data_IF_146311740967
#
_entry.id   IF_146311740967
#
_cell.length_a   1.000
_cell.length_b   1.000
_cell.length_c   1.000
_cell.angle_alpha   90.00
_cell.angle_beta   90.00
_cell.angle_gamma   90.00
#
_symmetry.space_group_name_H-M   'P 1'
#
loop_
_entity.id
_entity.type
_entity.pdbx_description
1 polymer ?
#
# COMPACT_ATOMS: atom_id res chain seq x y z
N UNK A 1 34.89 14.08 12.46
CA UNK A 1 33.97 14.05 12.08
C UNK A 1 32.63 15.39 12.55
N UNK A 2 32.07 15.65 11.34
CA UNK A 2 31.69 17.19 11.78
C UNK A 2 30.53 16.95 12.69
N UNK A 3 30.19 17.82 13.83
CA UNK A 3 28.91 17.96 14.66
C UNK A 3 27.62 17.88 13.85
N UNK A 4 27.88 18.76 12.76
CA UNK A 4 26.42 19.32 12.19
C UNK A 4 26.14 18.18 11.04
N UNK A 5 26.85 16.81 10.88
CA UNK A 5 25.94 16.49 10.10
C UNK A 5 25.29 15.14 11.10
N UNK A 6 25.74 15.34 12.28
CA UNK A 6 25.05 14.40 13.24
C UNK A 6 23.55 14.68 13.41
N UNK A 7 24.11 16.41 14.10
CA UNK A 7 22.32 16.85 14.60
C UNK A 7 21.46 17.10 13.71
N UNK A 8 22.21 17.60 11.86
CA UNK A 8 20.99 17.50 10.92
C UNK A 8 20.31 16.02 10.87
N UNK A 9 21.23 15.01 10.83
CA UNK A 9 20.82 13.29 10.63
C UNK A 9 19.28 13.28 11.56
N UNK A 10 19.80 13.48 12.68
CA UNK A 10 19.14 13.30 13.92
C UNK A 10 17.49 14.27 13.72
N UNK A 11 17.74 15.65 13.07
CA UNK A 11 16.76 16.29 12.69
C UNK A 11 15.81 15.77 11.54
N UNK A 12 16.34 15.28 11.14
CA UNK A 12 15.59 14.19 9.53
C UNK A 12 15.09 13.21 10.32
N UNK A 13 15.49 12.64 11.27
CA UNK A 13 14.71 11.55 11.71
C UNK A 13 13.51 11.73 12.33
N UNK A 14 13.50 13.12 12.96
CA UNK A 14 12.93 13.50 13.47
C UNK A 14 11.52 13.92 12.94
N UNK A 15 11.59 14.53 11.81
CA UNK A 15 10.92 15.40 10.74
C UNK A 15 10.42 14.35 9.71
N UNK A 16 11.31 13.10 9.42
CA UNK A 16 10.39 12.60 8.85
C UNK A 16 9.93 11.62 9.55
N UNK A 17 9.95 10.88 10.78
CA UNK A 17 9.46 10.40 11.43
C UNK A 17 7.69 11.12 12.17
N UNK A 18 8.16 12.41 12.25
CA UNK A 18 6.60 12.84 12.04
C UNK A 18 5.30 13.36 11.10
N UNK A 19 6.34 13.64 9.67
CA UNK A 19 5.59 13.33 8.26
C UNK A 19 5.37 12.11 8.03
N UNK A 20 5.92 10.51 8.24
CA UNK A 20 4.98 9.57 8.07
C UNK A 20 4.10 9.21 9.15
N UNK A 21 4.42 9.63 10.10
CA UNK A 21 2.87 9.96 11.44
C UNK A 21 1.50 10.73 11.21
N UNK A 22 1.79 11.70 10.18
CA UNK A 22 0.95 11.91 9.77
C UNK A 22 0.11 12.08 8.55
N UNK A 23 1.21 11.44 7.77
CA UNK A 23 0.50 10.43 6.48
C UNK A 23 -0.27 9.09 6.12
N UNK A 24 -0.43 8.32 8.01
CA UNK A 24 -1.69 7.75 8.62
C UNK A 24 -0.80 6.39 9.45
N UNK A 25 -1.73 5.79 9.65
CA UNK A 25 -1.36 4.55 10.37
C UNK A 25 -0.84 2.91 9.62
N UNK A 26 -0.79 3.01 8.25
CA UNK A 26 -0.89 1.79 7.46
C UNK A 26 0.13 1.40 7.82
N UNK A 27 0.06 -0.22 7.88
CA UNK A 27 1.92 -0.42 7.42
C UNK A 27 2.17 -0.78 5.74
N UNK A 28 3.62 -0.71 6.19
CA UNK A 28 4.06 -0.51 4.63
C UNK A 28 3.66 -1.71 3.75
N UNK A 29 2.81 -3.29 3.80
CA UNK A 29 2.40 -4.29 3.70
C UNK A 29 0.42 -4.03 3.23
N UNK A 30 0.05 -2.83 3.73
CA UNK A 30 -1.08 -2.14 3.84
C UNK A 30 -1.35 -0.71 2.74
N UNK A 31 -0.17 -0.35 2.38
CA UNK A 31 -0.38 0.54 1.39
C UNK A 31 -0.92 0.83 -0.35
N UNK A 32 -1.35 1.68 -0.35
CA UNK A 32 -1.96 1.73 -1.26
C UNK A 32 -0.70 2.04 -2.87
N UNK A 33 -0.72 2.25 -3.92
CA UNK A 33 0.10 1.92 -4.54
C UNK A 33 0.59 4.00 -4.80
N UNK A 34 -0.20 4.65 -4.73
CA UNK A 34 0.31 6.41 -4.42
C UNK A 34 1.05 6.56 -3.41
N UNK A 35 0.72 5.75 -2.17
CA UNK A 35 1.56 5.95 -0.85
C UNK A 35 2.43 5.22 -0.97
N UNK A 36 3.06 4.35 -1.49
CA UNK A 36 4.57 4.09 -1.60
C UNK A 36 5.23 4.42 -2.41
N UNK A 37 4.74 5.05 -3.65
CA UNK A 37 4.87 6.30 -4.43
C UNK A 37 6.11 7.07 -3.75
N UNK A 38 4.64 7.94 -2.64
CA UNK A 38 5.07 9.17 -1.71
C UNK A 38 6.35 8.48 -0.68
N UNK A 39 5.90 7.45 0.00
CA UNK A 39 7.06 6.77 0.69
C UNK A 39 8.36 6.77 0.14
N UNK A 40 8.57 6.53 -0.77
CA UNK A 40 9.87 6.16 -1.62
C UNK A 40 10.40 7.50 -1.64
N UNK A 41 9.42 8.67 -2.29
CA UNK A 41 9.60 9.69 -2.32
C UNK A 41 10.60 10.61 -1.42
N UNK A 42 9.49 10.73 -0.11
CA UNK A 42 10.21 11.08 1.25
C UNK A 42 11.18 10.79 1.86
N UNK A 43 11.87 9.28 1.39
CA UNK A 43 12.71 8.50 1.88
C UNK A 43 14.02 9.25 1.19
N UNK A 44 13.63 9.34 -0.28
CA UNK A 44 15.07 10.16 -0.79
C UNK A 44 15.27 11.06 -0.76
N UNK A 45 14.25 12.01 -0.25
CA UNK A 45 14.15 13.46 -0.42
C UNK A 45 15.08 13.85 0.87
N UNK A 46 14.41 12.89 1.93
CA UNK A 46 14.98 12.89 3.69
C UNK A 46 16.85 13.05 3.63
N UNK A 47 17.36 11.93 2.64
CA UNK A 47 18.69 12.13 2.34
C UNK A 47 19.63 13.41 1.65
N UNK A 48 18.68 13.52 0.39
CA UNK A 48 19.35 14.32 -0.24
C UNK A 48 20.27 15.84 0.54
N UNK A 49 19.22 16.51 1.14
CA UNK A 49 20.13 17.42 2.30
C UNK A 49 21.75 17.12 2.99
N UNK A 50 22.22 16.19 3.08
CA UNK A 50 23.43 15.33 2.73
C UNK A 50 24.58 15.50 1.87
N UNK A 51 23.83 15.70 0.84
CA UNK A 51 24.63 16.13 -0.29
C UNK A 51 24.91 17.60 -0.77
N UNK A 52 23.81 18.42 -0.85
CA UNK A 52 23.84 19.58 -1.33
C UNK A 52 22.76 20.44 -1.89
N UNK A 53 21.38 19.79 -1.49
CA UNK A 53 20.13 20.63 -1.09
C UNK A 53 20.06 21.03 0.43
N UNK A 54 19.58 22.32 0.77
CA UNK A 54 19.74 22.97 1.88
C UNK A 54 18.44 22.04 2.72
N UNK A 55 18.68 21.94 4.16
CA UNK A 55 17.92 21.14 4.88
C UNK A 55 16.32 21.55 4.82
N UNK A 56 16.07 23.21 4.68
CA UNK A 56 14.63 23.97 4.77
C UNK A 56 13.85 23.27 3.23
N UNK A 57 14.48 23.39 2.63
CA UNK A 57 14.09 23.46 1.29
C UNK A 57 13.28 21.92 0.96
N UNK A 58 14.41 20.20 1.65
CA UNK A 58 14.14 19.49 1.74
C UNK A 58 12.64 19.22 2.46
N UNK A 59 12.60 19.91 3.50
CA UNK A 59 11.49 19.69 4.90
C UNK A 59 10.10 20.38 3.51
N UNK A 60 10.81 21.34 3.26
CA UNK A 60 8.84 21.69 2.59
C UNK A 60 8.84 20.98 1.05
N UNK A 61 9.73 20.39 0.65
CA UNK A 61 9.19 19.26 -0.37
C UNK A 61 9.08 17.96 -0.07
N UNK A 62 9.13 17.77 1.30
CA UNK A 62 8.68 16.85 1.80
C UNK A 62 7.31 16.97 2.45
N UNK A 63 6.97 18.29 3.00
CA UNK A 63 5.19 18.53 3.44
C UNK A 63 4.74 18.67 2.38
N UNK A 64 4.99 19.45 1.04
CA UNK A 64 4.29 19.19 -0.03
C UNK A 64 3.92 17.90 -0.70
N UNK A 65 4.81 16.71 -0.69
CA UNK A 65 4.28 15.10 -0.67
C UNK A 65 3.37 14.41 0.11
N UNK A 66 3.52 15.30 1.53
CA UNK A 66 2.77 14.49 2.61
C UNK A 66 1.35 15.59 2.36
N UNK A 67 1.06 16.54 1.80
CA UNK A 67 -0.42 17.49 1.50
C UNK A 67 -0.70 16.63 0.29
N UNK A 68 -0.23 16.69 -0.69
CA UNK A 68 -0.47 16.06 -2.20
C UNK A 68 -0.82 14.93 -1.81
N UNK A 69 -0.29 13.74 -0.46
CA UNK A 69 -1.15 12.63 -0.53
C UNK A 69 -2.76 12.77 0.26
N UNK A 70 -2.81 13.79 1.14
CA UNK A 70 -3.69 14.10 2.38
C UNK A 70 -4.81 14.71 1.11
N UNK A 71 -4.42 15.31 0.35
CA UNK A 71 -5.48 16.11 -0.53
C UNK A 71 -6.17 14.72 -1.70
N UNK A 72 -5.33 13.74 -2.08
CA UNK A 72 -5.50 12.51 -2.48
C UNK A 72 -6.78 12.04 -2.23
N UNK A 73 -5.74 11.44 -0.81
CA UNK A 73 -6.73 10.25 0.06
C UNK A 73 -8.02 11.19 0.58
N UNK A 74 -8.15 12.47 0.24
CA UNK A 74 -9.57 13.18 0.76
C UNK A 74 -10.25 13.21 -0.89
N UNK A 75 -9.37 13.49 -2.05
CA UNK A 75 -10.95 13.31 -3.43
C UNK A 75 -11.22 11.76 -3.30
N UNK A 76 -10.16 10.44 -2.98
CA UNK A 76 -10.63 9.57 -2.90
C UNK A 76 -11.91 9.22 -2.36
N UNK A 77 -11.94 9.58 -1.12
CA UNK A 77 -12.97 9.56 0.20
C UNK A 77 -14.72 9.85 -0.39
N UNK A 78 -14.28 11.14 -1.56
CA UNK A 78 -14.93 12.03 -1.86
C UNK A 78 -15.34 11.49 -3.33
N UNK A 79 -14.95 10.65 -3.74
CA UNK A 79 -15.30 10.39 -5.13
C UNK A 79 -15.13 8.98 -5.66
N UNK A 80 -15.65 8.20 -5.16
CA UNK A 80 -15.75 6.41 -5.88
C UNK A 80 -14.75 6.37 -7.22
N UNK A 81 -15.05 6.96 -7.86
CA UNK A 81 -14.39 7.14 -9.54
C UNK A 81 -12.66 7.25 -9.12
N UNK A 82 -12.69 8.26 -8.45
CA UNK A 82 -11.13 8.83 -7.86
C UNK A 82 -10.41 7.28 -7.66
N UNK A 83 -11.19 7.12 -6.46
CA UNK A 83 -10.71 5.78 -5.43
C UNK A 83 -10.31 4.58 -6.54
N UNK A 84 -11.16 4.32 -7.60
CA UNK A 84 -11.01 3.31 -8.52
C UNK A 84 -9.92 3.43 -9.44
N UNK A 85 -9.95 4.93 -9.67
CA UNK A 85 -8.31 5.06 -10.67
C UNK A 85 -7.37 5.42 -9.98
N UNK A 86 -7.30 5.87 -9.11
CA UNK A 86 -6.17 6.32 -8.09
C UNK A 86 -5.55 5.26 -7.65
N UNK A 87 -5.92 4.48 -6.57
CA UNK A 87 -5.71 3.12 -5.56
C UNK A 87 -6.42 1.81 -6.37
N UNK A 88 -7.26 1.58 -7.37
CA UNK A 88 -7.56 0.86 -7.67
C UNK A 88 -8.54 0.08 -6.57
N UNK A 89 -9.75 -0.49 -7.53
CA UNK A 89 -10.16 -1.62 -6.30
C UNK A 89 -10.13 -2.98 -6.38
N UNK A 90 -11.18 -3.69 -5.09
CA UNK A 90 -10.94 -5.52 -4.88
C UNK A 90 -11.45 -5.80 -6.44
N UNK A 91 -10.42 -6.70 -6.85
CA UNK A 91 -11.01 -7.53 -8.20
C UNK A 91 -11.49 -8.98 -7.42
N UNK A 92 -12.90 -9.34 -7.93
CA UNK A 92 -12.83 -10.71 -7.25
C UNK A 92 -12.38 -11.53 -8.10
N UNK A 93 -11.53 -13.11 -7.55
CA UNK A 93 -10.86 -13.67 -8.17
C UNK A 93 -11.44 -15.16 -8.10
N UNK A 94 -12.06 -15.61 -7.02
CA UNK A 94 -13.28 -16.79 -6.88
C UNK A 94 -14.50 -16.53 -6.48
N UNK A 95 -15.70 -17.03 -7.11
CA UNK A 95 -16.72 -16.74 -6.50
C UNK A 95 -17.30 -18.17 -6.28
N UNK A 96 -17.92 -18.71 -5.56
CA UNK A 96 -18.58 -20.10 -5.14
C UNK A 96 -17.32 -21.58 -5.56
N UNK A 97 -16.22 -21.20 -4.98
CA UNK A 97 -15.39 -22.11 -5.23
C UNK A 97 -14.87 -22.35 -6.91
N UNK A 98 -15.38 -21.42 -7.48
CA UNK A 98 -14.75 -21.52 -8.79
C UNK A 98 -14.03 -19.65 -9.37
N UNK A 99 -13.22 -19.88 -10.25
CA UNK A 99 -12.05 -19.30 -10.72
C UNK A 99 -12.59 -18.68 -11.76
N UNK A 100 -12.59 -17.34 -11.59
CA UNK A 100 -12.97 -15.84 -12.29
C UNK A 100 -11.71 -15.74 -13.36
N UNK A 101 -11.22 -16.67 -14.42
CA UNK A 101 -10.10 -16.68 -15.16
C UNK A 101 -10.02 -15.28 -15.88
N UNK A 102 -11.06 -14.53 -16.15
CA UNK A 102 -11.44 -13.12 -16.86
C UNK A 102 -10.47 -12.27 -16.44
N UNK A 103 -10.43 -11.97 -15.01
CA UNK A 103 -10.43 -11.34 -13.65
C UNK A 103 -8.76 -12.00 -13.29
N UNK A 104 -8.26 -13.01 -13.30
CA UNK A 104 -7.20 -13.28 -13.43
C UNK A 104 -6.04 -12.78 -14.41
N UNK A 105 -6.62 -13.07 -14.97
CA UNK A 105 -5.91 -12.37 -17.02
C UNK A 105 -6.06 -10.96 -16.84
N UNK A 106 -6.97 -10.15 -16.21
CA UNK A 106 -6.84 -8.77 -16.02
C UNK A 106 -5.69 -8.21 -14.90
N UNK A 107 -5.83 -9.42 -14.10
CA UNK A 107 -4.42 -9.08 -13.33
C UNK A 107 -3.04 -9.06 -12.92
N UNK A 108 -2.84 -9.86 -14.40
CA UNK A 108 -2.07 -11.14 -14.89
C UNK A 108 -1.23 -11.57 -14.13
N UNK A 109 -2.32 -12.93 -13.39
CA UNK A 109 -2.17 -13.59 -11.92
C UNK A 109 -2.40 -14.96 -12.52
N UNK A 110 -1.41 -15.84 -12.84
CA UNK A 110 -1.77 -17.61 -12.64
C UNK A 110 -2.55 -18.20 -11.81
N UNK A 111 -3.05 -19.45 -12.25
CA UNK A 111 -3.80 -20.10 -10.96
C UNK A 111 -2.80 -20.29 -9.76
N UNK A 112 -1.99 -20.71 -10.30
CA UNK A 112 -0.80 -21.44 -9.50
C UNK A 112 -0.31 -20.27 -8.35
N UNK A 113 -0.51 -19.30 -9.18
CA UNK A 113 -0.22 -17.76 -8.00
C UNK A 113 -0.94 -17.26 -7.08
N UNK A 114 -2.08 -17.86 -7.50
CA UNK A 114 -3.65 -17.58 -6.65
C UNK A 114 -3.42 -18.73 -5.47
N UNK A 115 -3.24 -20.06 -6.12
CA UNK A 115 -3.40 -20.71 -5.03
C UNK A 115 -2.05 -21.04 -3.86
N UNK A 116 -1.08 -20.44 -4.61
CA UNK A 116 0.25 -20.13 -3.19
C UNK A 116 -0.35 -18.98 -2.47
N UNK A 117 -1.28 -18.04 -3.12
CA UNK A 117 -1.66 -16.77 -2.04
C UNK A 117 -2.82 -17.35 -1.17
N UNK A 118 -3.33 -17.88 -1.29
CA UNK A 118 -4.82 -19.33 -0.61
C UNK A 118 -3.85 -19.79 0.53
N UNK A 119 -2.76 -20.34 0.23
CA UNK A 119 -2.16 -21.21 1.13
C UNK A 119 -1.32 -20.70 2.09
N UNK A 120 -0.90 -19.29 1.83
CA UNK A 120 -0.37 -17.87 2.39
C UNK A 120 -1.19 -18.20 3.94
N UNK A 121 -2.42 -17.78 3.72
CA UNK A 121 -3.68 -17.64 4.53
C UNK A 121 -4.33 -18.64 5.02
N UNK A 122 -3.75 -19.94 4.98
CA UNK A 122 -3.79 -21.41 5.39
C UNK A 122 -5.19 -22.26 4.77
N UNK A 123 -5.53 -21.51 3.46
CA UNK A 123 -6.48 -22.32 2.57
C UNK A 123 -5.89 -22.84 1.70
N UNK A 124 -6.44 -24.45 1.93
CA UNK A 124 -5.84 -25.62 1.37
C UNK A 124 -6.51 -25.91 -0.15
N UNK A 125 -8.02 -25.47 -0.16
CA UNK A 125 -8.41 -25.56 -1.65
C UNK A 125 -9.51 -24.45 -2.15
N UNK A 126 -9.60 -24.18 -3.39
CA UNK A 126 -10.19 -23.21 -3.78
C UNK A 126 -11.89 -23.36 -3.30
N UNK A 127 -12.34 -24.97 -3.86
CA UNK A 127 -13.48 -25.36 -3.92
C UNK A 127 -14.05 -24.83 -1.86
N UNK A 128 -13.27 -24.87 -0.83
CA UNK A 128 -13.77 -24.49 0.01
C UNK A 128 -14.09 -23.05 0.36
N UNK A 129 -13.32 -22.14 -0.61
CA UNK A 129 -13.72 -20.80 -0.74
C UNK A 129 -14.68 -20.40 -1.19
N UNK A 130 -15.80 -19.53 -0.71
CA UNK A 130 -17.12 -19.32 -1.50
C UNK A 130 -17.37 -17.68 -2.39
N UNK A 131 -15.96 -16.77 -1.76
CA UNK A 131 -15.77 -15.61 -1.66
C UNK A 131 -14.18 -15.51 -1.86
N UNK A 132 -13.65 -14.72 -2.62
CA UNK A 132 -12.36 -14.14 -2.63
C UNK A 132 -11.89 -13.06 -3.53
N UNK A 133 -11.36 -12.37 -3.04
CA UNK A 133 -10.85 -10.82 -3.55
C UNK A 133 -9.43 -10.50 -3.92
N UNK A 134 -8.88 -9.83 -4.68
CA UNK A 134 -7.94 -9.39 -4.92
C UNK A 134 -7.54 -7.70 -4.27
N UNK A 135 -7.19 -7.45 -3.33
CA UNK A 135 -7.39 -5.99 -2.81
C UNK A 135 -6.18 -5.12 -3.84
N UNK A 136 -6.11 -4.14 -3.49
CA UNK A 136 -5.51 -2.61 -4.04
C UNK A 136 -4.33 -2.87 -4.10
N UNK A 137 -3.43 -3.80 -2.39
CA UNK A 137 -2.57 -3.61 -1.98
C UNK A 137 -1.58 -4.94 -2.59
N UNK A 138 -2.32 -5.61 -3.28
CA UNK A 138 -2.33 -6.72 -3.73
C UNK A 138 -2.33 -8.05 -2.58
N UNK A 139 -2.90 -7.56 -1.50
CA UNK A 139 -3.32 -8.93 -0.34
C UNK A 139 -4.65 -10.10 -1.15
N UNK A 140 -4.96 -10.79 -0.40
CA UNK A 140 -5.83 -12.02 -0.67
C UNK A 140 -6.79 -11.43 0.25
N UNK A 141 -8.29 -11.26 -0.16
CA UNK A 141 -9.34 -11.32 0.92
C UNK A 141 -10.09 -12.14 0.73
N UNK A 142 -10.82 -13.36 1.40
CA UNK A 142 -11.23 -14.55 1.33
C UNK A 142 -12.42 -14.62 2.57
N UNK A 143 -13.59 -15.21 1.86
CA UNK A 143 -14.85 -16.12 2.75
C UNK A 143 -14.73 -17.31 2.44
N UNK A 144 -14.19 -17.91 3.51
CA UNK A 144 -14.80 -19.86 2.91
C UNK A 144 -16.49 -20.06 3.34
N UNK A 145 -16.63 -20.96 3.00
CA UNK A 145 -17.76 -21.37 2.62
C UNK A 145 -18.49 -22.08 4.20
N UNK A 146 -19.92 -21.72 4.49
CA UNK A 146 -20.22 -22.37 5.65
C UNK A 146 -20.06 -23.10 6.84
N UNK A 147 -19.38 -24.30 5.97
CA UNK A 147 -19.42 -25.92 6.40
C UNK A 147 -17.62 -25.46 6.74
N UNK A 148 -17.28 -24.78 6.31
CA UNK A 148 -15.38 -24.73 6.69
C UNK A 148 -14.85 -23.55 7.05
N UNK A 149 -15.69 -22.45 8.08
CA UNK A 149 -15.34 -21.81 9.05
C UNK A 149 -15.10 -22.13 10.01
N UNK A 150 -14.12 -22.16 10.65
CA UNK A 150 -13.75 -22.48 11.76
C UNK A 150 -14.75 -21.82 13.22
N UNK A 151 -15.31 -22.55 14.14
CA UNK A 151 -15.63 -22.60 15.29
C UNK A 151 -15.52 -21.35 16.55
#
# INVERSE_FOLDING_TARGET
MDLNLIWQTLLIFIVGTFYLRISGRRTISQMTMPQTVIMIAIGTLLIEPVSDKGLWTTFLLAGILVLSLIVTEYIELKFDKAEAIISGKAIPVIQKGTIMENNLKKLRLTVDQLEERLRQVGVTSIHDVEFATLESNGQLGYYLKPEKQPA
#
